data_IF_980414425022
#
_entry.id   IF_980414425022
#
_cell.length_a   1.000
_cell.length_b   1.000
_cell.length_c   1.000
_cell.angle_alpha   90.00
_cell.angle_beta   90.00
_cell.angle_gamma   90.00
#
_symmetry.space_group_name_H-M   'P 1'
#
loop_
_entity.id
_entity.type
_entity.pdbx_description
1 polymer ?
#
# COMPACT_ATOMS: atom_id res chain seq x y z
N UNK A 1 -23.25 1.34 5.37
CA UNK A 1 -21.65 0.40 4.69
C UNK A 1 -21.19 1.60 5.16
N UNK A 2 -21.11 3.04 3.87
CA UNK A 2 -19.58 3.70 4.48
C UNK A 2 -19.77 4.77 5.26
N UNK A 3 -20.62 4.58 6.08
CA UNK A 3 -20.11 5.33 7.73
C UNK A 3 -20.39 4.74 8.59
N UNK A 4 -20.09 3.00 8.40
CA UNK A 4 -20.02 1.86 9.51
C UNK A 4 -18.70 1.88 9.63
N UNK A 5 -18.55 1.33 7.90
CA UNK A 5 -16.98 0.17 7.79
C UNK A 5 -16.03 1.28 7.32
N UNK A 6 -16.33 2.32 5.98
CA UNK A 6 -15.50 2.75 5.63
C UNK A 6 -14.71 3.96 6.32
N UNK A 7 -15.74 4.90 6.61
CA UNK A 7 -15.53 6.19 7.23
C UNK A 7 -14.46 5.85 8.55
N UNK A 8 -14.41 5.15 9.19
CA UNK A 8 -13.49 4.47 10.40
C UNK A 8 -12.21 3.56 10.21
N UNK A 9 -12.25 3.19 9.59
CA UNK A 9 -11.11 2.64 8.99
C UNK A 9 -10.15 3.89 8.17
N UNK A 10 -10.59 5.01 7.45
CA UNK A 10 -10.15 5.86 6.65
C UNK A 10 -9.73 6.94 7.36
N UNK A 11 -9.79 7.39 8.97
CA UNK A 11 -10.14 8.06 9.74
C UNK A 11 -8.93 8.10 10.19
N UNK A 12 -8.73 5.84 10.89
CA UNK A 12 -7.46 5.58 11.65
C UNK A 12 -6.33 6.43 10.53
N UNK A 13 -6.44 5.49 9.45
CA UNK A 13 -5.34 5.75 8.43
C UNK A 13 -4.78 6.98 8.25
N UNK A 14 -5.69 8.15 8.28
CA UNK A 14 -5.71 9.92 8.22
C UNK A 14 -4.36 9.94 9.62
N UNK A 15 -5.40 9.83 10.79
CA UNK A 15 -5.05 10.01 11.75
C UNK A 15 -3.50 9.34 12.31
N UNK A 16 -3.34 8.06 12.24
CA UNK A 16 -1.80 7.78 12.01
C UNK A 16 -0.80 8.41 11.59
N UNK A 17 -1.29 9.03 10.04
CA UNK A 17 -0.12 9.28 9.42
C UNK A 17 -0.23 10.87 9.20
N UNK A 18 -1.23 11.60 9.78
CA UNK A 18 -1.18 13.07 10.72
C UNK A 18 -0.48 13.14 12.42
N UNK A 19 -0.91 12.44 12.30
CA UNK A 19 -0.52 12.61 14.35
C UNK A 19 0.92 12.29 15.18
N UNK A 20 1.72 11.22 13.58
CA UNK A 20 3.12 10.91 13.39
C UNK A 20 3.72 12.37 13.07
N UNK A 21 3.09 13.18 12.05
CA UNK A 21 3.82 14.48 11.36
C UNK A 21 3.42 15.81 12.24
N UNK A 22 2.76 15.43 13.10
CA UNK A 22 2.66 16.58 13.89
C UNK A 22 3.73 16.76 15.29
N UNK A 23 3.63 15.33 15.60
CA UNK A 23 4.44 14.84 16.98
C UNK A 23 5.82 15.19 16.67
N UNK A 24 6.36 14.43 14.96
CA UNK A 24 7.95 14.76 15.11
C UNK A 24 7.65 16.49 14.83
N UNK A 25 6.99 17.79 14.00
CA UNK A 25 7.25 18.58 13.96
C UNK A 25 6.77 19.44 15.19
N UNK A 26 6.08 19.30 16.63
CA UNK A 26 6.29 19.61 17.31
C UNK A 26 7.47 19.42 18.01
N UNK A 27 8.29 18.39 18.10
CA UNK A 27 9.82 17.65 18.73
C UNK A 27 10.71 19.15 17.92
N UNK A 28 10.98 19.13 16.90
CA UNK A 28 11.81 20.17 16.07
C UNK A 28 11.48 21.45 16.60
N UNK A 29 9.78 21.94 16.29
CA UNK A 29 10.27 23.52 16.78
C UNK A 29 10.65 23.81 18.46
N UNK A 30 10.23 22.95 19.23
CA UNK A 30 10.28 22.80 20.46
C UNK A 30 12.12 22.65 21.02
N UNK A 31 12.52 21.62 20.12
CA UNK A 31 13.72 22.00 20.39
C UNK A 31 14.71 22.91 19.64
N UNK A 32 14.06 23.33 18.89
CA UNK A 32 14.80 24.66 17.53
C UNK A 32 14.57 25.88 19.33
N UNK A 33 13.48 26.32 19.34
CA UNK A 33 13.05 27.49 19.64
C UNK A 33 13.34 27.47 21.22
N UNK A 34 13.31 25.89 21.91
CA UNK A 34 13.71 26.48 23.07
C UNK A 34 15.56 26.42 23.28
N UNK A 35 15.80 26.21 22.06
CA UNK A 35 17.35 26.50 22.20
C UNK A 35 17.52 28.12 22.13
N UNK A 36 16.74 28.07 21.04
CA UNK A 36 17.16 30.33 20.68
C UNK A 36 16.31 31.20 22.02
N UNK A 37 15.59 30.82 22.56
CA UNK A 37 15.34 31.23 23.56
C UNK A 37 16.45 31.62 24.99
N UNK A 38 16.47 30.13 25.24
CA UNK A 38 18.26 29.56 25.97
C UNK A 38 18.94 30.94 25.80
N UNK A 39 19.39 30.88 24.74
CA UNK A 39 20.59 31.44 24.12
C UNK A 39 20.38 32.83 24.36
N UNK A 40 19.02 33.37 23.87
CA UNK A 40 18.76 35.29 24.00
C UNK A 40 18.85 35.04 25.36
N UNK A 41 18.12 34.36 26.24
CA UNK A 41 17.76 34.73 27.91
C UNK A 41 19.52 34.69 28.86
N UNK A 42 20.23 34.38 27.76
CA UNK A 42 21.64 34.28 28.72
C UNK A 42 22.19 35.21 28.23
N UNK A 43 22.19 35.93 26.61
CA UNK A 43 22.55 36.71 26.36
C UNK A 43 22.39 38.49 27.28
N UNK A 44 20.66 38.31 27.74
CA UNK A 44 20.28 39.18 28.17
C UNK A 44 20.55 39.63 29.64
N UNK A 45 20.73 37.78 29.99
CA UNK A 45 21.50 38.29 31.78
C UNK A 45 22.94 38.67 31.35
N UNK A 46 24.05 38.26 30.61
CA UNK A 46 25.05 38.52 30.74
C UNK A 46 25.34 40.35 30.32
N UNK A 47 24.39 40.79 29.75
CA UNK A 47 24.47 42.54 29.20
C UNK A 47 24.33 43.11 30.11
N UNK A 48 22.91 42.79 30.62
CA UNK A 48 22.16 42.97 32.30
C UNK A 48 23.33 43.10 32.84
N UNK A 49 24.26 42.09 33.68
CA UNK A 49 25.46 42.52 34.30
C UNK A 49 26.80 43.33 33.77
N UNK A 50 26.82 43.38 32.71
CA UNK A 50 27.36 44.56 31.86
C UNK A 50 27.30 45.52 32.01
N UNK A 51 25.84 45.85 32.08
CA UNK A 51 25.54 47.60 32.17
C UNK A 51 24.88 47.65 33.44
N UNK A 52 25.01 46.87 34.11
CA UNK A 52 25.14 47.30 35.79
C UNK A 52 26.50 47.85 36.40
N UNK A 53 27.70 47.04 35.68
CA UNK A 53 29.03 47.65 35.91
C UNK A 53 29.32 48.63 35.05
N UNK A 54 28.72 49.74 34.43
CA UNK A 54 29.11 51.03 33.46
C UNK A 54 29.51 50.25 32.56
N UNK A 55 29.67 49.41 31.87
CA UNK A 55 30.44 49.19 30.51
C UNK A 55 29.56 49.53 29.47
N UNK A 56 30.00 50.23 28.30
CA UNK A 56 28.89 49.72 26.94
C UNK A 56 29.09 48.76 26.59
N UNK A 57 27.66 48.58 26.17
CA UNK A 57 27.59 47.42 25.33
C UNK A 57 26.68 47.76 24.00
N UNK A 58 27.59 46.68 22.82
CA UNK A 58 26.71 46.98 21.47
C UNK A 58 25.41 46.96 21.48
N UNK A 59 25.07 45.98 21.97
CA UNK A 59 23.38 45.41 21.64
C UNK A 59 22.92 46.04 23.53
N UNK A 60 21.55 46.75 23.66
CA UNK A 60 21.17 46.72 25.24
C UNK A 60 20.49 45.54 25.45
N UNK A 61 20.45 45.52 26.83
CA UNK A 61 20.27 43.90 27.62
C UNK A 61 18.50 43.68 27.60
N UNK A 62 18.12 44.91 27.54
CA UNK A 62 16.20 44.52 27.12
C UNK A 62 15.91 44.53 25.94
N UNK A 63 16.54 44.58 24.85
CA UNK A 63 16.21 44.24 23.32
C UNK A 63 16.55 42.64 23.07
N UNK A 64 17.69 42.25 24.17
CA UNK A 64 18.01 40.46 23.91
C UNK A 64 16.64 40.20 24.76
N UNK A 65 15.77 40.85 25.64
CA UNK A 65 14.91 40.10 26.46
C UNK A 65 14.07 39.89 25.48
N UNK A 66 13.76 40.99 24.98
CA UNK A 66 12.41 41.30 24.28
C UNK A 66 12.77 40.24 22.94
N UNK A 67 13.32 40.06 22.70
CA UNK A 67 13.87 38.44 21.47
C UNK A 67 13.21 37.57 22.00
N UNK A 68 13.98 37.18 23.12
CA UNK A 68 13.67 36.12 24.25
C UNK A 68 12.06 35.90 24.21
N UNK A 69 11.06 36.57 24.99
CA UNK A 69 9.97 36.80 24.96
C UNK A 69 9.18 36.59 23.24
N UNK A 70 9.72 37.14 22.68
CA UNK A 70 9.13 37.40 21.11
C UNK A 70 8.80 35.76 20.97
N UNK A 71 10.19 35.26 20.81
CA UNK A 71 10.43 33.59 20.79
C UNK A 71 9.82 32.47 21.33
N UNK A 72 9.45 32.69 22.96
CA UNK A 72 8.48 32.34 23.81
C UNK A 72 7.36 32.40 22.86
N UNK A 73 6.36 33.65 22.71
CA UNK A 73 5.40 33.73 21.98
C UNK A 73 5.06 33.09 21.14
N UNK A 74 5.82 32.75 19.93
CA UNK A 74 6.18 31.97 18.68
C UNK A 74 6.03 30.52 19.04
N UNK A 75 7.17 30.43 20.12
CA UNK A 75 6.78 28.84 20.90
C UNK A 75 5.17 28.37 20.89
N UNK A 76 4.50 29.09 21.49
CA UNK A 76 3.51 28.81 22.49
C UNK A 76 2.41 28.94 20.81
N UNK A 77 2.25 30.05 20.55
CA UNK A 77 1.21 30.46 19.50
C UNK A 77 1.64 28.77 18.44
N UNK A 78 2.70 28.47 18.14
CA UNK A 78 2.56 26.90 17.22
C UNK A 78 2.82 26.04 17.74
N UNK A 79 2.93 25.72 18.91
CA UNK A 79 2.05 24.59 19.77
C UNK A 79 0.72 24.54 20.09
N UNK A 80 0.31 25.67 20.32
CA UNK A 80 -1.45 25.97 20.46
C UNK A 80 -2.15 25.14 18.89
N UNK A 81 -1.39 25.90 18.15
CA UNK A 81 -1.65 25.15 16.66
C UNK A 81 -1.65 23.73 16.16
N UNK A 82 -0.29 23.48 16.64
CA UNK A 82 -0.21 21.97 16.45
C UNK A 82 -1.23 20.98 17.42
N UNK A 83 -1.72 21.93 18.32
CA UNK A 83 -2.67 21.12 19.40
C UNK A 83 -3.89 20.92 18.70
N UNK A 84 -4.42 22.38 18.12
CA UNK A 84 -5.83 21.68 16.89
C UNK A 84 -5.35 21.28 16.38
N UNK A 85 -4.07 20.86 15.79
CA UNK A 85 -4.31 20.01 14.00
C UNK A 85 -4.90 18.31 14.69
N UNK A 86 -4.52 17.94 15.85
CA UNK A 86 -4.40 16.95 16.65
C UNK A 86 -6.20 16.44 16.26
N UNK A 87 -6.92 17.62 16.68
CA UNK A 87 -8.33 17.39 16.33
C UNK A 87 -8.94 17.31 15.09
N UNK A 88 -8.83 15.82 14.91
CA UNK A 88 -9.33 15.10 13.50
C UNK A 88 -10.22 15.04 13.78
N UNK A 89 -11.83 15.14 12.89
CA UNK A 89 -13.11 14.71 12.54
C UNK A 89 -13.32 14.14 11.09
N UNK A 90 -14.15 13.24 11.13
CA UNK A 90 -14.35 12.61 10.14
C UNK A 90 -15.69 13.73 9.15
N UNK A 91 -15.79 14.31 8.21
CA UNK A 91 -16.52 14.77 7.63
C UNK A 91 -17.50 13.69 6.85
N UNK A 92 -19.04 13.97 6.82
CA UNK A 92 -19.87 13.27 6.36
C UNK A 92 -19.88 12.38 5.09
N UNK A 93 -19.67 11.19 4.66
CA UNK A 93 -19.55 10.63 3.21
C UNK A 93 -20.45 11.16 2.48
N UNK A 94 -20.28 11.27 1.40
CA UNK A 94 -20.76 11.87 -0.07
C UNK A 94 -21.25 10.63 -0.48
N UNK A 95 -22.09 10.02 -0.75
CA UNK A 95 -22.65 9.02 -1.30
C UNK A 95 -22.66 9.71 -3.28
N UNK A 96 -22.50 9.26 -4.37
CA UNK A 96 -21.89 9.54 -5.18
C UNK A 96 -23.04 8.69 -6.46
N UNK A 97 -23.49 7.45 -6.11
CA UNK A 97 -24.57 6.43 -6.96
C UNK A 97 -24.13 5.01 -6.25
N UNK A 98 -25.17 4.15 -6.57
CA UNK A 98 -25.22 3.00 -5.97
C UNK A 98 -25.57 2.31 -7.27
N UNK A 99 -25.01 0.91 -7.19
CA UNK A 99 -25.19 -0.04 -7.72
C UNK A 99 -25.78 -1.29 -7.66
N UNK A 100 -27.13 -1.83 -8.03
CA UNK A 100 -27.45 -3.29 -7.61
C UNK A 100 -26.81 -4.34 -8.11
N UNK A 101 -26.26 -5.31 -7.62
CA UNK A 101 -24.94 -6.63 -8.38
C UNK A 101 -25.94 -7.74 -7.88
N UNK A 102 -26.10 -8.27 -9.49
CA UNK A 102 -27.41 -9.37 -9.21
C UNK A 102 -26.67 -10.58 -9.89
N UNK A 103 -26.12 -11.55 -8.82
CA UNK A 103 -25.29 -12.63 -9.71
C UNK A 103 -25.97 -13.29 -10.92
N UNK A 104 -25.58 -13.55 -12.01
CA UNK A 104 -25.90 -14.10 -13.21
C UNK A 104 -26.68 -15.47 -13.13
N UNK A 105 -25.72 -16.06 -12.04
CA UNK A 105 -25.92 -17.56 -11.80
C UNK A 105 -27.62 -17.75 -11.04
N UNK A 106 -27.58 -16.29 -10.14
CA UNK A 106 -29.07 -16.48 -9.56
C UNK A 106 -30.03 -16.09 -10.61
N UNK A 107 -29.80 -15.27 -11.75
CA UNK A 107 -30.71 -14.97 -12.50
C UNK A 107 -30.98 -16.23 -13.34
N UNK A 108 -30.19 -17.05 -14.16
CA UNK A 108 -30.47 -18.46 -14.24
C UNK A 108 -31.06 -19.59 -13.72
N UNK A 109 -30.59 -19.31 -12.32
CA UNK A 109 -31.63 -20.40 -11.74
C UNK A 109 -32.77 -20.12 -11.24
N UNK A 110 -33.30 -18.42 -11.22
CA UNK A 110 -34.65 -18.33 -11.08
C UNK A 110 -35.59 -18.28 -12.82
N UNK A 111 -34.45 -18.79 -13.47
CA UNK A 111 -35.82 -18.26 -14.88
C UNK A 111 -36.22 -17.00 -15.11
N UNK A 112 -35.05 -15.97 -15.24
CA UNK A 112 -35.57 -14.27 -15.23
C UNK A 112 -35.58 -14.06 -16.92
N UNK A 113 -36.80 -13.57 -17.60
CA UNK A 113 -37.11 -13.32 -18.68
C UNK A 113 -35.98 -12.25 -19.12
N UNK A 114 -35.58 -12.38 -20.24
CA UNK A 114 -34.43 -11.78 -20.43
C UNK A 114 -33.00 -12.10 -20.64
N UNK A 115 -32.76 -13.34 -19.91
CA UNK A 115 -31.24 -14.43 -19.76
C UNK A 115 -31.52 -15.19 -21.00
N UNK A 116 -30.51 -14.52 -21.87
CA UNK A 116 -30.59 -14.90 -23.30
C UNK A 116 -29.64 -16.52 -23.56
N UNK A 117 -29.40 -17.20 -24.15
CA UNK A 117 -28.65 -18.45 -24.21
C UNK A 117 -26.97 -17.65 -24.46
N UNK A 118 -26.57 -16.21 -24.54
CA UNK A 118 -25.46 -15.93 -24.37
C UNK A 118 -25.06 -15.58 -22.91
N UNK A 119 -25.79 -15.14 -22.43
CA UNK A 119 -25.51 -14.85 -21.05
C UNK A 119 -25.57 -15.51 -19.89
N UNK A 120 -25.98 -17.09 -20.77
CA UNK A 120 -25.62 -18.46 -19.87
C UNK A 120 -24.09 -19.11 -20.55
N UNK A 121 -24.36 -18.87 -21.29
CA UNK A 121 -22.52 -19.21 -21.74
C UNK A 121 -21.63 -18.24 -21.06
N UNK A 122 -22.01 -16.90 -21.20
CA UNK A 122 -20.66 -15.98 -20.46
C UNK A 122 -20.50 -16.52 -19.03
N UNK A 123 -21.63 -17.04 -18.11
CA UNK A 123 -21.78 -17.44 -17.08
C UNK A 123 -21.38 -18.43 -16.81
N UNK A 124 -21.58 -19.21 -17.48
CA UNK A 124 -20.68 -20.57 -17.65
C UNK A 124 -18.82 -19.95 -17.84
N UNK A 125 -18.60 -19.47 -18.59
CA UNK A 125 -17.19 -19.04 -19.02
C UNK A 125 -16.83 -18.47 -18.15
N UNK A 126 -17.16 -17.72 -16.77
CA UNK A 126 -16.80 -16.77 -16.01
C UNK A 126 -16.66 -17.79 -14.71
N UNK A 127 -17.70 -18.77 -14.81
CA UNK A 127 -17.32 -20.14 -13.71
C UNK A 127 -16.01 -20.62 -13.82
N UNK A 128 -15.72 -21.27 -15.15
CA UNK A 128 -14.63 -21.70 -15.46
C UNK A 128 -13.43 -20.90 -15.30
N UNK A 129 -13.26 -20.16 -15.54
CA UNK A 129 -12.10 -18.79 -15.16
C UNK A 129 -12.05 -19.09 -13.82
N UNK A 130 -13.07 -18.52 -12.91
CA UNK A 130 -12.63 -18.80 -11.72
C UNK A 130 -12.17 -20.18 -10.88
N UNK A 131 -12.70 -20.97 -11.30
CA UNK A 131 -12.63 -22.37 -11.07
C UNK A 131 -10.49 -22.59 -11.40
N UNK A 132 -10.31 -22.09 -12.68
CA UNK A 132 -8.59 -22.33 -13.32
C UNK A 132 -8.31 -21.48 -12.49
N UNK A 133 -8.66 -20.19 -12.00
CA UNK A 133 -7.74 -19.67 -10.48
C UNK A 133 -7.71 -20.08 -9.48
N UNK A 134 -8.60 -20.57 -9.03
CA UNK A 134 -8.42 -21.68 -7.52
C UNK A 134 -7.74 -22.63 -7.93
N UNK A 135 -8.05 -23.73 -8.37
CA UNK A 135 -6.79 -24.76 -9.07
C UNK A 135 -5.08 -24.15 -9.21
N UNK A 136 -5.03 -22.99 -9.64
CA UNK A 136 -4.24 -22.64 -9.95
C UNK A 136 -3.02 -21.97 -8.93
N UNK A 137 -4.14 -21.59 -7.48
CA UNK A 137 -4.05 -20.81 -6.03
C UNK A 137 -3.29 -21.95 -5.52
N UNK A 138 -4.14 -23.52 -5.18
CA UNK A 138 -4.01 -24.43 -4.82
C UNK A 138 -2.93 -25.26 -5.05
N UNK A 139 -2.40 -24.71 -6.41
CA UNK A 139 -1.34 -25.96 -6.85
C UNK A 139 0.15 -25.12 -6.34
N UNK A 140 -0.02 -23.66 -6.13
CA UNK A 140 0.95 -22.71 -5.99
C UNK A 140 1.12 -23.03 -4.38
N UNK A 141 0.19 -22.97 -4.01
CA UNK A 141 0.13 -22.71 -2.49
C UNK A 141 0.44 -24.17 -2.00
N UNK A 142 0.53 -25.33 -2.33
CA UNK A 142 1.13 -27.09 -2.42
C UNK A 142 2.37 -26.93 -2.69
N UNK A 143 3.13 -26.06 -3.59
CA UNK A 143 4.46 -26.44 -4.06
C UNK A 143 5.29 -25.72 -3.19
N UNK A 144 4.56 -24.26 -2.93
CA UNK A 144 5.31 -23.44 -1.77
C UNK A 144 5.51 -24.13 -0.50
N UNK A 145 4.51 -24.71 0.09
CA UNK A 145 4.25 -26.08 1.26
C UNK A 145 5.65 -27.32 0.96
N UNK A 146 5.49 -27.86 -0.24
CA UNK A 146 6.34 -28.53 -0.58
C UNK A 146 7.79 -28.38 -0.36
N UNK A 147 8.17 -26.74 -0.66
CA UNK A 147 9.58 -26.59 -0.22
C UNK A 147 9.73 -25.97 1.20
N UNK A 148 8.55 -26.56 2.18
CA UNK A 148 9.08 -26.30 3.62
C UNK A 148 8.90 -24.72 3.61
N UNK A 149 8.02 -24.04 3.18
CA UNK A 149 7.65 -22.38 2.93
C UNK A 149 5.78 -22.56 3.61
N UNK A 150 5.93 -20.90 4.13
CA UNK A 150 4.52 -20.78 4.94
C UNK A 150 3.93 -19.77 4.26
N UNK A 151 2.81 -19.91 3.06
CA UNK A 151 2.65 -19.41 2.16
C UNK A 151 1.09 -19.04 2.34
N UNK A 152 0.55 -17.58 2.34
CA UNK A 152 -1.12 -17.00 3.22
C UNK A 152 -1.38 -16.21 1.47
N UNK A 153 -2.60 -16.48 1.26
CA UNK A 153 -3.41 -16.04 0.49
C UNK A 153 -3.66 -14.51 0.81
N UNK A 154 -3.19 -13.50 -0.26
CA UNK A 154 -3.27 -12.43 0.14
C UNK A 154 -4.19 -11.57 -0.79
N UNK A 155 -4.75 -12.42 -1.90
CA UNK A 155 -5.42 -12.23 -2.94
C UNK A 155 -6.71 -11.14 -2.96
N UNK A 156 -7.13 -11.56 -1.70
CA UNK A 156 -8.27 -10.67 -1.48
C UNK A 156 -7.74 -8.88 -0.74
N UNK A 157 -6.61 -8.64 -0.75
CA UNK A 157 -5.88 -7.43 -0.05
C UNK A 157 -5.71 -6.65 -0.94
N UNK A 158 -6.47 -5.38 -1.19
CA UNK A 158 -6.51 -4.24 -2.36
C UNK A 158 -5.10 -3.61 -2.32
N UNK A 159 -3.96 -3.39 -3.53
CA UNK A 159 -3.43 -2.75 -3.51
C UNK A 159 -1.79 -3.84 -3.47
N UNK A 160 -1.61 -5.13 -3.40
CA UNK A 160 -0.47 -5.65 -2.79
C UNK A 160 0.03 -6.02 -4.40
N UNK A 161 -0.44 -6.14 -5.08
CA UNK A 161 -0.21 -6.93 -6.84
C UNK A 161 0.71 -8.19 -6.85
N UNK A 162 0.25 -9.10 -5.86
CA UNK A 162 0.47 -10.07 -6.12
C UNK A 162 -0.56 -10.93 -5.12
N UNK A 163 -0.57 -12.15 -5.70
CA UNK A 163 -2.17 -13.33 -4.57
C UNK A 163 -1.48 -13.94 -3.56
N UNK A 164 0.21 -14.21 -3.15
CA UNK A 164 0.49 -15.24 -2.23
C UNK A 164 1.68 -14.43 -1.60
N UNK A 165 1.59 -14.68 -0.11
CA UNK A 165 3.11 -14.25 0.70
C UNK A 165 3.63 -15.41 0.79
N UNK A 166 4.91 -15.96 0.48
CA UNK A 166 5.30 -17.28 0.59
C UNK A 166 6.70 -16.85 1.68
N UNK A 167 6.45 -17.49 2.92
CA UNK A 167 7.52 -17.26 3.96
C UNK A 167 8.61 -18.58 4.27
N UNK A 168 9.81 -18.50 3.87
CA UNK A 168 10.56 -19.03 4.68
C UNK A 168 10.79 -19.20 5.94
N UNK A 169 10.60 -20.09 6.54
CA UNK A 169 10.97 -20.26 7.80
C UNK A 169 12.67 -20.00 8.34
N UNK A 170 13.66 -21.08 7.54
CA UNK A 170 15.10 -20.94 8.10
C UNK A 170 15.23 -19.80 7.47
N UNK A 171 15.52 -19.23 6.43
CA UNK A 171 15.87 -18.27 6.06
C UNK A 171 15.27 -16.51 6.45
N UNK A 172 13.77 -16.61 6.81
CA UNK A 172 13.35 -15.78 7.21
C UNK A 172 12.70 -14.48 5.97
N UNK A 173 13.05 -15.15 4.62
CA UNK A 173 12.57 -14.63 3.41
C UNK A 173 11.04 -14.50 3.14
N UNK A 174 10.98 -13.24 2.68
CA UNK A 174 9.26 -13.45 2.07
C UNK A 174 9.56 -13.28 0.80
N UNK A 175 8.58 -13.94 0.27
CA UNK A 175 8.70 -13.93 -1.12
C UNK A 175 7.05 -13.49 -1.92
N UNK A 176 7.13 -12.97 -2.90
CA UNK A 176 5.61 -12.04 -3.55
C UNK A 176 5.22 -12.86 -4.88
N UNK A 177 4.10 -14.11 -5.09
CA UNK A 177 3.81 -14.42 -5.94
C UNK A 177 2.34 -14.14 -6.56
N UNK A 178 2.18 -13.88 -8.05
CA UNK A 178 1.65 -13.96 -8.48
C UNK A 178 1.16 -14.65 -9.36
N UNK A 179 -0.25 -15.20 -9.27
CA UNK A 179 -0.61 -16.41 -9.38
C UNK A 179 -1.59 -16.55 -10.97
N UNK A 180 -0.92 -17.00 -12.29
CA UNK A 180 -1.62 -17.08 -13.62
C UNK A 180 -2.27 -18.59 -13.87
N UNK A 181 -3.37 -18.68 -13.82
CA UNK A 181 -4.03 -20.01 -14.33
C UNK A 181 -3.89 -19.58 -15.47
N UNK A 182 -4.07 -20.51 -16.05
CA UNK A 182 -4.48 -20.86 -17.76
C UNK A 182 -4.97 -21.92 -18.90
N UNK A 183 -6.19 -22.23 -19.35
CA UNK A 183 -6.53 -22.88 -19.59
C UNK A 183 -5.18 -23.84 -20.41
N UNK A 184 -5.66 -25.24 -21.24
CA UNK A 184 -4.39 -25.33 -21.89
C UNK A 184 -4.66 -25.14 -23.17
N UNK A 185 -3.93 -24.25 -24.06
CA UNK A 185 -3.81 -23.62 -25.42
C UNK A 185 -4.09 -22.25 -25.30
N UNK A 186 -4.41 -21.50 -24.20
CA UNK A 186 -3.89 -20.03 -24.01
C UNK A 186 -2.69 -19.29 -24.28
N UNK A 187 -2.39 -18.52 -25.36
CA UNK A 187 -0.91 -17.86 -25.91
C UNK A 187 -0.71 -16.67 -25.09
N UNK A 188 -1.33 -16.12 -24.31
CA UNK A 188 -0.67 -14.81 -23.39
C UNK A 188 -1.17 -14.97 -22.30
N UNK A 189 -0.73 -14.20 -21.43
CA UNK A 189 -0.57 -13.91 -19.58
C UNK A 189 -0.90 -12.50 -19.88
N UNK A 190 -1.88 -11.92 -18.78
CA UNK A 190 -2.19 -10.47 -18.72
C UNK A 190 -1.42 -10.51 -17.47
N UNK A 191 -0.58 -9.20 -17.50
CA UNK A 191 -0.46 -8.75 -15.66
C UNK A 191 -1.13 -7.35 -15.41
N UNK A 192 -1.48 -6.85 -14.48
CA UNK A 192 -2.10 -5.34 -14.23
C UNK A 192 -0.64 -4.61 -13.68
N UNK A 193 -1.62 -3.42 -14.15
CA UNK A 193 -0.53 -1.95 -13.64
C UNK A 193 -0.18 -2.38 -12.30
N UNK A 194 -0.24 -2.88 -11.02
CA UNK A 194 -0.05 -3.19 -10.30
C UNK A 194 0.47 -4.49 -9.58
N UNK A 195 0.41 -5.38 -10.71
CA UNK A 195 1.45 -6.63 -10.57
C UNK A 195 2.97 -6.06 -11.20
N UNK A 196 2.91 -5.64 -12.61
CA UNK A 196 4.01 -4.86 -13.21
C UNK A 196 4.82 -4.37 -11.99
N UNK A 197 4.30 -3.27 -11.20
CA UNK A 197 4.83 -2.30 -10.52
C UNK A 197 5.23 -2.95 -8.81
N UNK A 198 4.60 -4.14 -8.62
CA UNK A 198 5.07 -4.89 -7.49
C UNK A 198 6.67 -5.79 -8.12
N UNK A 199 6.12 -6.56 -8.93
CA UNK A 199 7.50 -6.86 -10.19
C UNK A 199 8.72 -6.06 -10.26
N UNK A 200 8.10 -4.93 -10.27
CA UNK A 200 9.38 -3.66 -10.18
C UNK A 200 10.09 -3.64 -9.42
N UNK A 201 9.15 -3.24 -7.75
CA UNK A 201 9.44 -2.58 -6.74
C UNK A 201 10.48 -3.56 -5.57
N UNK A 202 10.06 -5.52 -6.49
CA UNK A 202 10.53 -6.25 -5.51
C UNK A 202 11.27 -7.58 -6.53
N UNK A 203 11.77 -7.53 -7.89
CA UNK A 203 12.32 -8.12 -8.52
C UNK A 203 13.38 -9.43 -7.75
N UNK A 204 13.77 -9.15 -7.00
CA UNK A 204 14.45 -10.32 -6.58
C UNK A 204 13.73 -11.70 -5.72
N UNK A 205 12.44 -10.97 -4.81
CA UNK A 205 11.45 -11.31 -4.35
C UNK A 205 9.99 -12.12 -5.39
N UNK A 206 9.96 -11.44 -6.47
CA UNK A 206 8.54 -11.29 -7.09
C UNK A 206 8.61 -12.34 -7.51
N UNK A 207 7.30 -13.24 -8.17
CA UNK A 207 7.85 -14.56 -8.74
C UNK A 207 6.59 -14.83 -9.68
N UNK A 208 6.25 -14.81 -10.75
CA UNK A 208 4.81 -15.03 -11.84
C UNK A 208 4.68 -16.43 -11.55
N UNK A 209 3.91 -17.14 -11.06
CA UNK A 209 3.27 -18.51 -11.13
C UNK A 209 2.55 -18.54 -11.82
N UNK A 210 2.89 -19.79 -13.21
CA UNK A 210 2.13 -19.82 -14.56
C UNK A 210 1.76 -21.57 -14.24
N UNK A 211 0.39 -21.52 -13.91
CA UNK A 211 -0.35 -22.86 -14.09
C UNK A 211 -1.31 -23.04 -15.33
N UNK A 212 -0.78 -24.21 -15.57
CA UNK A 212 -1.86 -24.94 -16.94
C UNK A 212 -2.86 -25.78 -16.32
N UNK A 213 -4.09 -25.33 -16.72
CA UNK A 213 -5.78 -26.42 -16.21
C UNK A 213 -5.93 -27.05 -17.31
N UNK A 214 -5.89 -28.18 -17.59
CA UNK A 214 -6.56 -29.32 -18.78
C UNK A 214 -7.79 -30.17 -18.06
N UNK A 215 -8.93 -29.05 -17.63
CA UNK A 215 -9.69 -29.48 -17.05
C UNK A 215 -9.69 -30.01 -15.93
N UNK A 216 -9.65 -31.69 -15.28
CA UNK A 216 -9.40 -31.39 -13.74
C UNK A 216 -7.87 -31.75 -13.74
N UNK A 217 -7.15 -31.92 -14.57
CA UNK A 217 -5.58 -32.05 -14.69
C UNK A 217 -4.87 -30.99 -14.42
N UNK A 218 -4.17 -30.80 -13.41
CA UNK A 218 -3.64 -29.49 -12.97
C UNK A 218 -1.93 -30.01 -13.28
N UNK A 219 -1.66 -29.10 -14.05
CA UNK A 219 0.16 -29.11 -14.35
C UNK A 219 0.69 -28.57 -12.74
N UNK A 220 2.10 -29.05 -12.79
CA UNK A 220 2.80 -28.17 -12.17
C UNK A 220 3.26 -26.91 -12.04
N UNK A 221 3.27 -25.96 -11.40
CA UNK A 221 3.42 -24.46 -11.53
C UNK A 221 4.62 -24.21 -11.47
N UNK A 222 4.97 -23.45 -12.93
CA UNK A 222 6.10 -22.84 -13.19
C UNK A 222 6.52 -21.53 -13.05
N UNK A 223 7.46 -20.79 -12.18
CA UNK A 223 7.92 -20.15 -11.88
C UNK A 223 8.89 -18.89 -12.90
N UNK A 224 8.12 -18.04 -13.08
CA UNK A 224 8.92 -16.96 -13.64
C UNK A 224 9.65 -16.25 -13.08
N UNK A 225 10.94 -16.01 -13.24
CA UNK A 225 11.82 -15.08 -12.38
C UNK A 225 13.10 -14.09 -13.17
N UNK A 226 13.32 -13.06 -12.78
CA UNK A 226 13.82 -12.01 -13.16
C UNK A 226 13.36 -11.57 -14.71
N UNK A 227 12.67 -11.57 -14.67
CA UNK A 227 11.80 -11.62 -16.62
C UNK A 227 11.86 -9.87 -16.14
N UNK A 228 12.29 -8.74 -17.15
CA UNK A 228 11.66 -7.70 -17.45
C UNK A 228 10.16 -7.54 -17.92
N UNK A 229 9.43 -7.09 -17.29
CA UNK A 229 7.79 -6.72 -17.80
C UNK A 229 8.26 -5.37 -18.04
N UNK A 230 8.48 -4.74 -17.89
CA UNK A 230 8.82 -3.16 -18.23
C UNK A 230 8.38 -2.32 -17.72
N UNK A 231 8.38 -0.72 -17.85
CA UNK A 231 7.67 0.35 -17.22
C UNK A 231 6.15 0.49 -17.72
N UNK A 232 4.85 0.50 -17.07
CA UNK A 232 3.85 0.59 -17.76
C UNK A 232 4.08 1.89 -18.18
N UNK A 233 2.92 2.12 -18.75
CA UNK A 233 2.78 3.81 -19.33
C UNK A 233 1.73 4.52 -18.26
N UNK A 234 1.24 5.87 -18.74
CA UNK A 234 1.05 7.01 -17.75
C UNK A 234 -0.77 6.32 -17.74
N UNK A 235 -1.13 5.74 -19.04
CA UNK A 235 -2.61 5.32 -19.18
C UNK A 235 -2.73 4.04 -19.29
N UNK A 236 -1.50 3.13 -19.06
CA UNK A 236 -1.84 1.67 -19.16
C UNK A 236 -2.46 1.10 -17.99
N UNK A 237 -3.66 0.43 -17.96
CA UNK A 237 -3.56 -0.43 -16.80
C UNK A 237 -3.22 -2.21 -16.78
N UNK A 238 -2.91 -2.13 -17.96
CA UNK A 238 -2.69 -4.06 -18.60
C UNK A 238 -1.70 -3.80 -19.36
N UNK A 239 -0.68 -5.21 -19.32
CA UNK A 239 -0.11 -5.70 -19.96
C UNK A 239 0.16 -6.83 -20.54
N UNK A 240 0.01 -7.50 -21.69
CA UNK A 240 -0.25 -8.62 -22.41
C UNK A 240 1.60 -9.21 -23.00
N UNK A 241 1.95 -10.35 -21.83
CA UNK A 241 2.83 -11.45 -22.50
C UNK A 241 2.26 -12.38 -23.30
N UNK A 242 3.85 -12.15 -24.15
CA UNK A 242 3.69 -14.17 -24.97
C UNK A 242 3.51 -15.46 -23.54
N UNK A 243 2.93 -16.50 -23.54
CA UNK A 243 3.31 -17.20 -22.62
C UNK A 243 4.39 -18.47 -22.99
N UNK A 244 4.40 -18.41 -24.39
CA UNK A 244 5.95 -19.35 -24.56
C UNK A 244 6.99 -18.53 -24.38
N UNK A 245 6.99 -17.21 -24.75
CA UNK A 245 7.96 -16.19 -23.85
C UNK A 245 8.83 -16.25 -22.47
N UNK A 246 7.62 -16.34 -22.08
CA UNK A 246 7.75 -16.06 -20.61
C UNK A 246 8.08 -17.43 -20.22
N UNK A 247 7.73 -18.68 -20.75
CA UNK A 247 7.85 -19.79 -20.07
C UNK A 247 9.54 -20.22 -20.25
N UNK A 248 9.76 -19.46 -21.25
CA UNK A 248 12.02 -19.73 -21.10
C UNK A 248 11.86 -19.30 -20.25
N UNK A 249 11.97 -18.28 -19.24
CA UNK A 249 12.63 -18.24 -18.13
C UNK A 249 11.58 -18.59 -16.94
N UNK A 250 10.69 -19.68 -17.38
CA UNK A 250 9.84 -20.41 -16.56
C UNK A 250 11.69 -21.45 -15.87
N UNK A 251 11.36 -21.71 -14.29
CA UNK A 251 11.70 -23.16 -13.75
C UNK A 251 10.73 -23.42 -13.09
N UNK A 252 10.91 -24.60 -12.00
CA UNK A 252 10.28 -25.51 -10.98
C UNK A 252 10.66 -24.45 -9.31
N UNK A 253 9.85 -24.49 -8.89
CA UNK A 253 9.04 -23.67 -7.47
C UNK A 253 10.39 -24.43 -6.81
N UNK A 254 11.23 -22.72 -6.94
CA UNK A 254 12.61 -22.46 -5.96
C UNK A 254 12.43 -21.54 -5.31
#
# INVERSE_FOLDING_TARGET
YAITRIVPRHVEEVRAQRLSQVEKTEREVKARLTKEISYWDRCAQDLKDKERAGKRTRLPAHVAQERADTLADRLQTRLDALQAERHIMPAPPRVTGGSLIIPGGLLHRLGAPGFSQADRAEVADAAERKRVELLAMDAVMAAERALGREPRDVSAERGLGYDIESKDPATGQLLFIEVKGRQAGASTVTLTKNEILAALNSAERFRLAIVEVDGDDVRAPVYVRGFDFGQPGFAQTSANFDLTTLLKYGGEPA
#
